data_IF_807715224864
#
_entry.id   IF_807715224864
#
_cell.length_a   1.000
_cell.length_b   1.000
_cell.length_c   1.000
_cell.angle_alpha   90.00
_cell.angle_beta   90.00
_cell.angle_gamma   90.00
#
_symmetry.space_group_name_H-M   'P 1'
#
loop_
_entity.id
_entity.type
_entity.pdbx_description
1 polymer ?
#
# COMPACT_ATOMS: atom_id res chain seq x y z
N UNK A 1 -41.20 -16.08 -22.50
CA UNK A 1 -39.93 -16.54 -21.64
C UNK A 1 -39.96 -17.52 -20.51
N UNK A 2 -39.85 -18.87 -20.83
CA UNK A 2 -40.17 -19.67 -19.41
C UNK A 2 -39.52 -18.99 -18.30
N UNK A 3 -40.80 -19.44 -17.10
CA UNK A 3 -40.02 -19.12 -15.85
C UNK A 3 -39.13 -19.75 -15.03
N UNK A 4 -38.91 -20.73 -15.87
CA UNK A 4 -37.99 -21.72 -15.23
C UNK A 4 -36.53 -20.89 -15.50
N UNK A 5 -36.65 -20.25 -16.86
CA UNK A 5 -35.20 -19.74 -17.70
C UNK A 5 -34.96 -18.27 -16.72
N UNK A 6 -36.09 -17.51 -16.31
CA UNK A 6 -35.55 -16.09 -15.75
C UNK A 6 -35.00 -16.46 -14.26
N UNK A 7 -35.53 -18.21 -14.07
CA UNK A 7 -34.46 -18.24 -12.39
C UNK A 7 -33.36 -18.79 -12.33
N UNK A 8 -32.94 -18.87 -13.65
CA UNK A 8 -31.40 -19.50 -13.76
C UNK A 8 -30.32 -18.38 -13.99
N UNK A 9 -31.23 -17.67 -15.18
CA UNK A 9 -30.20 -16.46 -15.18
C UNK A 9 -29.97 -15.72 -14.22
N UNK A 10 -31.23 -15.26 -13.15
CA UNK A 10 -30.93 -14.74 -11.77
C UNK A 10 -29.66 -15.08 -11.06
N UNK A 11 -30.10 -16.36 -10.41
CA UNK A 11 -28.86 -17.48 -10.21
C UNK A 11 -27.99 -17.10 -10.67
N UNK A 12 -27.29 -17.15 -11.81
CA UNK A 12 -26.24 -17.35 -12.69
C UNK A 12 -25.89 -15.40 -12.15
N UNK A 13 -26.54 -14.61 -12.25
CA UNK A 13 -26.14 -13.28 -12.28
C UNK A 13 -25.77 -12.93 -11.11
N UNK A 14 -26.40 -13.32 -9.87
CA UNK A 14 -26.25 -13.43 -8.35
C UNK A 14 -24.56 -13.64 -7.93
N UNK A 15 -24.62 -14.96 -9.13
CA UNK A 15 -23.25 -15.81 -8.46
C UNK A 15 -22.13 -14.54 -8.78
N UNK A 16 -22.25 -14.46 -10.03
CA UNK A 16 -21.15 -13.57 -10.68
C UNK A 16 -20.84 -12.60 -10.31
N UNK A 17 -21.89 -11.75 -9.67
CA UNK A 17 -21.68 -10.48 -9.02
C UNK A 17 -20.99 -10.75 -7.63
N UNK A 18 -21.42 -11.80 -6.44
CA UNK A 18 -20.79 -12.38 -5.31
C UNK A 18 -19.31 -12.73 -5.81
N UNK A 19 -18.87 -13.31 -6.79
CA UNK A 19 -17.45 -13.29 -7.09
C UNK A 19 -16.60 -12.01 -7.84
N UNK A 20 -17.01 -11.48 -8.44
CA UNK A 20 -16.82 -9.69 -8.64
C UNK A 20 -16.40 -9.74 -6.86
N UNK A 21 -17.56 -9.12 -6.11
CA UNK A 21 -17.34 -8.86 -4.36
C UNK A 21 -15.79 -9.58 -3.88
N UNK A 22 -15.55 -10.77 -4.08
CA UNK A 22 -15.40 -11.56 -2.97
C UNK A 22 -13.33 -11.50 -3.16
N UNK A 23 -13.32 -10.59 -4.78
CA UNK A 23 -12.27 -10.44 -5.74
C UNK A 23 -11.40 -9.57 -5.29
N UNK A 24 -12.74 -8.33 -4.71
CA UNK A 24 -11.86 -7.04 -4.59
C UNK A 24 -11.54 -6.67 -3.19
N UNK A 25 -11.41 -7.55 -1.99
CA UNK A 25 -11.28 -7.66 -1.09
C UNK A 25 -9.67 -8.04 -0.58
N UNK A 26 -8.82 -8.20 -1.37
CA UNK A 26 -7.91 -8.79 -1.25
C UNK A 26 -6.14 -7.91 -1.49
N UNK A 27 -6.72 -6.74 -0.88
CA UNK A 27 -5.35 -5.34 -0.94
C UNK A 27 -3.95 -6.12 -0.60
N UNK A 28 -3.05 -6.74 -1.21
CA UNK A 28 -1.55 -7.61 -0.64
C UNK A 28 -1.14 -6.42 -0.26
N UNK A 29 -1.48 -6.26 1.19
CA UNK A 29 -0.19 -5.78 2.44
C UNK A 29 0.87 -5.73 2.38
N UNK A 30 2.21 -4.62 2.42
CA UNK A 30 3.17 -4.55 2.84
C UNK A 30 3.52 -5.31 4.02
N UNK A 31 4.30 -6.33 4.68
CA UNK A 31 4.85 -6.27 5.79
C UNK A 31 5.05 -5.30 6.70
N UNK A 32 4.85 -5.05 7.58
CA UNK A 32 5.14 -4.10 8.26
C UNK A 32 6.29 -4.10 9.34
N UNK A 33 7.31 -5.49 9.67
CA UNK A 33 7.92 -6.02 10.50
C UNK A 33 9.41 -5.12 10.83
N UNK A 34 10.13 -5.52 9.43
CA UNK A 34 11.33 -3.90 9.60
C UNK A 34 10.88 -2.17 9.53
N UNK A 35 10.03 -2.45 9.06
CA UNK A 35 9.43 -1.03 9.44
C UNK A 35 9.01 -0.54 10.75
N UNK A 36 8.49 -1.34 11.15
CA UNK A 36 8.14 -1.05 12.93
C UNK A 36 9.13 -1.57 13.81
N UNK A 37 10.33 -2.18 13.52
CA UNK A 37 11.35 -2.43 13.70
C UNK A 37 12.50 -0.90 14.30
N UNK A 38 12.08 0.03 13.08
CA UNK A 38 12.77 1.73 12.98
C UNK A 38 11.57 2.46 13.65
N UNK A 39 12.32 2.81 15.33
CA UNK A 39 11.25 3.65 15.44
C UNK A 39 10.18 5.28 15.02
N UNK A 40 9.05 4.85 15.09
CA UNK A 40 8.42 6.04 14.65
C UNK A 40 8.13 6.23 12.82
N UNK A 41 8.88 4.77 12.30
CA UNK A 41 8.97 5.09 10.40
C UNK A 41 7.48 4.79 10.22
N UNK A 42 6.26 3.70 10.51
CA UNK A 42 5.80 4.07 10.21
C UNK A 42 4.50 5.24 10.31
N UNK A 43 4.63 6.01 11.05
CA UNK A 43 4.25 7.53 11.23
C UNK A 43 5.08 8.46 10.51
N UNK A 44 6.15 8.06 10.69
CA UNK A 44 6.84 8.68 9.24
C UNK A 44 6.32 8.49 7.68
N UNK A 45 5.95 7.46 7.50
CA UNK A 45 5.91 7.25 5.99
C UNK A 45 4.63 7.24 5.97
N UNK A 46 3.31 7.36 6.66
CA UNK A 46 2.26 7.91 6.58
C UNK A 46 1.88 9.76 6.77
N UNK A 47 2.79 10.17 7.68
CA UNK A 47 3.73 11.75 7.01
C UNK A 47 3.27 11.39 5.70
N UNK A 48 4.72 11.38 5.28
CA UNK A 48 4.91 11.41 3.89
C UNK A 48 3.95 11.16 2.78
N UNK A 49 2.92 9.80 2.97
CA UNK A 49 2.02 10.02 2.30
C UNK A 49 1.40 11.34 2.03
N UNK A 50 1.14 12.46 2.80
CA UNK A 50 0.38 13.83 3.05
C UNK A 50 1.41 14.77 2.24
N UNK A 51 2.35 14.56 1.78
CA UNK A 51 3.67 15.04 1.45
C UNK A 51 5.02 15.67 2.34
N UNK A 52 4.85 15.41 3.81
CA UNK A 52 5.47 16.07 4.67
C UNK A 52 6.53 14.61 4.87
N UNK A 53 7.91 14.93 4.87
CA UNK A 53 8.66 14.50 4.79
C UNK A 53 9.83 14.51 5.67
N UNK A 54 9.27 15.51 6.59
CA UNK A 54 10.27 16.29 7.73
C UNK A 54 10.90 14.84 8.46
N UNK A 55 9.58 13.86 9.19
CA UNK A 55 9.91 12.78 9.78
C UNK A 55 10.86 11.11 9.24
N UNK A 56 11.06 11.29 8.03
CA UNK A 56 11.48 10.53 6.90
C UNK A 56 12.84 10.39 7.26
N UNK A 57 13.22 9.40 8.04
CA UNK A 57 14.74 9.08 8.44
C UNK A 57 15.71 8.04 7.44
N UNK A 58 16.60 7.96 6.99
CA UNK A 58 17.19 7.40 6.27
C UNK A 58 17.23 5.79 6.83
N UNK A 59 16.99 5.66 8.06
CA UNK A 59 17.12 4.07 8.75
C UNK A 59 15.07 3.36 8.09
N UNK A 60 14.22 4.55 8.43
CA UNK A 60 13.39 4.32 7.93
C UNK A 60 13.06 3.94 6.01
N UNK A 61 13.73 4.56 5.55
CA UNK A 61 14.19 4.33 3.81
C UNK A 61 14.83 2.71 3.71
N UNK A 62 15.78 2.71 4.29
CA UNK A 62 16.50 1.28 4.20
C UNK A 62 15.53 0.31 4.80
N UNK A 63 14.73 0.43 5.65
CA UNK A 63 13.58 -0.53 6.28
C UNK A 63 12.57 -0.45 4.52
N UNK A 64 12.04 0.47 4.52
CA UNK A 64 11.35 0.58 2.93
C UNK A 64 11.95 -0.24 1.92
N UNK A 65 13.29 -0.17 1.56
CA UNK A 65 13.58 -1.14 0.36
C UNK A 65 13.97 -1.95 0.76
N UNK A 66 14.43 -2.71 2.23
CA UNK A 66 13.96 -4.19 2.64
C UNK A 66 12.89 -4.66 2.00
N UNK A 67 12.18 -4.39 1.99
CA UNK A 67 10.64 -4.77 1.39
C UNK A 67 11.11 -5.79 -0.01
N UNK A 68 11.16 -6.88 -0.72
CA UNK A 68 11.24 -7.26 -2.06
C UNK A 68 10.12 -7.09 -2.88
N UNK A 69 8.81 -6.94 -2.31
CA UNK A 69 7.58 -6.65 -2.92
C UNK A 69 7.86 -4.81 -3.74
N UNK A 70 7.23 -5.03 -4.66
CA UNK A 70 7.31 -3.97 -5.37
C UNK A 70 4.97 -3.82 -5.41
N UNK A 71 4.41 -4.48 -5.60
CA UNK A 71 3.51 -4.34 -5.78
C UNK A 71 1.96 -4.39 -4.13
N UNK A 72 3.07 -4.70 -2.97
CA UNK A 72 1.72 -4.42 -1.59
C UNK A 72 2.02 -3.20 -1.61
N UNK A 73 0.87 -2.42 -0.52
CA UNK A 73 0.12 -1.51 0.11
C UNK A 73 0.18 -1.21 1.36
N UNK A 74 0.62 -0.08 1.42
CA UNK A 74 0.37 0.69 3.33
C UNK A 74 -0.93 0.73 3.20
N UNK A 75 -1.39 0.41 4.34
CA UNK A 75 -3.17 1.03 4.75
C UNK A 75 -2.78 2.10 5.99
N UNK A 76 -3.49 3.38 5.71
CA UNK A 76 -3.27 4.31 6.79
C UNK A 76 -4.37 5.63 7.13
N UNK A 77 -5.12 4.61 7.98
CA UNK A 77 -7.11 5.15 8.20
C UNK A 77 -6.70 6.52 8.61
N UNK A 78 -7.31 7.41 8.08
CA UNK A 78 -8.61 7.17 7.20
C UNK A 78 -7.96 7.40 6.01
N UNK A 79 -6.50 7.35 5.18
CA UNK A 79 -6.19 7.97 4.11
C UNK A 79 -6.38 6.28 3.12
N UNK A 80 -6.54 6.14 1.68
CA UNK A 80 -6.34 5.50 0.68
C UNK A 80 -5.28 4.90 1.36
N UNK A 81 -4.84 3.27 0.40
CA UNK A 81 -3.62 2.38 0.40
C UNK A 81 -2.61 3.09 -0.54
N UNK A 82 -1.37 3.42 -0.07
CA UNK A 82 -0.58 3.61 -0.70
C UNK A 82 0.39 2.51 -1.48
N UNK A 83 1.01 2.50 -2.68
CA UNK A 83 1.83 1.45 -2.90
C UNK A 83 2.97 1.60 -2.78
N UNK A 84 4.02 0.66 -2.52
CA UNK A 84 4.96 0.46 -1.68
C UNK A 84 6.22 1.45 -2.62
N UNK A 85 5.69 1.43 -4.11
CA UNK A 85 6.79 2.00 -4.91
C UNK A 85 6.79 3.57 -5.11
N UNK A 86 5.41 4.10 -4.51
CA UNK A 86 5.60 5.53 -3.93
C UNK A 86 6.83 5.64 -2.95
N UNK A 87 6.65 5.07 -2.18
CA UNK A 87 7.55 5.18 -0.96
C UNK A 87 8.78 5.12 -1.21
N UNK A 88 9.35 3.92 -1.98
CA UNK A 88 10.77 3.84 -2.65
C UNK A 88 10.96 5.07 -3.26
N UNK A 89 10.12 5.53 -4.49
CA UNK A 89 9.89 6.82 -4.93
C UNK A 89 11.11 7.84 -4.44
N UNK A 90 9.97 8.25 -3.25
CA UNK A 90 9.76 9.36 -1.88
C UNK A 90 11.44 8.96 -1.23
N UNK A 91 11.82 7.96 -0.74
CA UNK A 91 13.08 7.59 -0.58
C UNK A 91 14.52 7.33 -1.47
N UNK A 92 14.13 7.73 -2.34
CA UNK A 92 15.55 8.14 -3.67
C UNK A 92 15.92 9.65 -3.41
N UNK A 93 14.82 11.02 -2.63
CA UNK A 93 14.88 11.87 -2.69
C UNK A 93 15.92 12.34 -1.72
N UNK A 94 14.96 11.30 -0.01
CA UNK A 94 15.88 11.51 0.89
C UNK A 94 17.50 11.24 1.05
N UNK A 95 17.70 10.01 -0.26
CA UNK A 95 18.76 9.52 0.32
C UNK A 95 19.63 10.52 -1.09
N UNK A 96 18.82 11.44 -1.94
CA UNK A 96 19.81 12.35 -2.64
C UNK A 96 20.43 13.74 -1.82
N UNK A 97 19.07 14.01 -1.19
CA UNK A 97 19.65 15.43 -0.31
C UNK A 97 20.40 15.40 0.65
N UNK A 98 20.69 14.04 1.25
CA UNK A 98 21.96 14.00 2.20
C UNK A 98 23.26 13.59 1.06
N UNK A 99 23.12 13.11 0.01
CA UNK A 99 24.62 13.18 -0.46
C UNK A 99 25.43 14.47 -0.75
N UNK A 100 24.24 15.61 -0.82
CA UNK A 100 24.70 16.89 -0.91
C UNK A 100 24.67 17.45 0.49
N UNK A 101 24.67 17.19 1.71
CA UNK A 101 24.88 17.81 2.81
C UNK A 101 26.28 17.42 3.72
N UNK A 102 27.09 16.59 2.97
CA UNK A 102 28.63 16.52 4.13
C UNK A 102 29.13 17.90 3.94
N UNK A 103 28.95 18.48 5.32
CA UNK A 103 29.63 19.50 5.58
C UNK A 103 29.45 20.72 5.14
#
# INVERSE_FOLDING_TARGET
MKLKQTNVIFMVLALISALVFLQSEAVDRCPTGNINLVPGCFDALRLASGKDYSRLSRACCRAVYSLNSDTCFFLFYPSPPYSIKMFKNICLNVNYVHAGSRF
#
